data_IF_607745456231
#
_entry.id   IF_607745456231
#
_cell.length_a   1.000
_cell.length_b   1.000
_cell.length_c   1.000
_cell.angle_alpha   90.00
_cell.angle_beta   90.00
_cell.angle_gamma   90.00
#
_symmetry.space_group_name_H-M   'P 1'
#
loop_
_entity.id
_entity.type
_entity.pdbx_description
1 polymer ?
#
# COMPACT_ATOMS: atom_id res chain seq x y z
N UNK A 1 -11.75 10.88 34.15
CA UNK A 1 -11.18 9.79 33.00
C UNK A 1 -11.63 9.62 32.03
N UNK A 2 -10.77 9.99 30.77
CA UNK A 2 -10.97 9.98 29.52
C UNK A 2 -11.23 9.00 28.99
N UNK A 3 -12.49 8.29 28.57
CA UNK A 3 -12.74 7.11 28.09
C UNK A 3 -11.45 6.72 26.90
N UNK A 4 -10.96 5.64 26.56
CA UNK A 4 -10.21 5.48 25.57
C UNK A 4 -10.59 5.58 24.34
N UNK A 5 -10.54 5.93 22.82
CA UNK A 5 -11.13 6.35 21.90
C UNK A 5 -11.38 4.47 21.63
N UNK A 6 -12.44 4.84 21.33
CA UNK A 6 -13.40 3.34 20.67
C UNK A 6 -12.38 2.82 19.29
N UNK A 7 -11.58 1.49 20.08
CA UNK A 7 -11.01 0.89 19.05
C UNK A 7 -11.72 0.54 17.95
N UNK A 8 -11.82 1.14 16.89
CA UNK A 8 -12.61 0.54 15.18
C UNK A 8 -12.09 -1.03 15.54
N UNK A 9 -13.60 -1.93 15.04
CA UNK A 9 -12.91 -3.26 14.71
C UNK A 9 -12.35 -3.45 13.58
N UNK A 10 -11.10 -3.84 13.49
CA UNK A 10 -9.88 -3.48 12.49
C UNK A 10 -11.15 -4.84 11.17
N UNK A 11 -11.06 -4.24 10.00
CA UNK A 11 -11.21 -5.33 9.09
C UNK A 11 -9.96 -6.81 8.65
N UNK A 12 -10.12 -7.59 8.60
CA UNK A 12 -9.77 -9.04 8.21
C UNK A 12 -8.44 -8.42 7.39
N UNK A 13 -8.36 -7.53 6.39
CA UNK A 13 -7.46 -7.71 5.00
C UNK A 13 -6.22 -5.97 5.83
N UNK A 14 -6.48 -5.54 6.97
CA UNK A 14 -5.96 -4.41 7.77
C UNK A 14 -4.48 -5.17 8.32
N UNK A 15 -4.35 -6.82 8.18
CA UNK A 15 -3.23 -7.11 8.56
C UNK A 15 -1.70 -7.17 7.26
N UNK A 16 -2.40 -6.52 6.20
CA UNK A 16 -1.87 -6.34 5.01
C UNK A 16 -1.47 -5.22 5.00
N UNK A 17 -0.32 -4.80 3.56
CA UNK A 17 -0.94 -3.69 3.05
C UNK A 17 -2.29 -3.45 2.26
N UNK A 18 -2.90 -2.54 2.19
CA UNK A 18 -4.20 -2.59 1.88
C UNK A 18 -4.64 -0.80 1.17
N UNK A 19 -5.34 -0.91 0.34
CA UNK A 19 -5.98 1.26 0.08
C UNK A 19 -7.30 0.48 -0.94
N UNK A 20 -8.07 1.38 -1.28
CA UNK A 20 -8.98 1.19 -2.34
C UNK A 20 -8.50 2.16 -2.85
N UNK A 21 -9.14 1.44 -4.50
CA UNK A 21 -8.60 2.21 -5.60
C UNK A 21 -9.31 3.10 -6.09
N UNK A 22 -8.61 4.29 -6.84
CA UNK A 22 -10.03 5.51 -7.83
C UNK A 22 -11.15 4.64 -7.82
N UNK A 23 -11.12 4.21 -8.11
CA UNK A 23 -12.20 2.55 -8.80
C UNK A 23 -13.56 2.15 -7.68
N UNK A 24 -12.80 2.00 -6.72
CA UNK A 24 -13.52 1.23 -5.33
C UNK A 24 -12.97 -0.05 -5.51
N UNK A 25 -12.06 -0.92 -5.83
CA UNK A 25 -11.80 -1.81 -5.65
C UNK A 25 -10.73 -2.00 -4.51
N UNK A 26 -11.34 -3.04 -3.84
CA UNK A 26 -9.66 -3.44 -2.37
C UNK A 26 -8.73 -3.98 -2.84
N UNK A 27 -7.06 -3.45 -2.97
CA UNK A 27 -6.34 -3.85 -3.19
C UNK A 27 -5.06 -4.06 -2.42
N UNK A 28 -4.74 -5.46 -2.06
CA UNK A 28 -3.89 -5.58 -0.94
C UNK A 28 -2.97 -6.31 -1.50
N UNK A 29 -1.75 -5.68 -0.43
CA UNK A 29 -0.21 -6.55 -0.70
C UNK A 29 0.57 -6.84 0.95
N UNK A 30 1.28 -8.01 0.69
CA UNK A 30 2.18 -8.72 1.56
C UNK A 30 3.03 -7.30 2.19
N UNK A 31 2.84 -7.94 3.24
CA UNK A 31 4.15 -7.05 4.24
C UNK A 31 5.45 -7.49 4.24
N UNK A 32 5.52 -9.17 4.06
CA UNK A 32 6.43 -9.81 4.25
C UNK A 32 6.57 -11.04 4.01
N UNK A 33 7.03 -12.19 3.28
CA UNK A 33 7.33 -13.35 3.13
C UNK A 33 5.77 -14.18 3.48
N UNK A 34 5.87 -14.08 5.16
CA UNK A 34 5.03 -14.80 5.81
C UNK A 34 2.95 -14.47 5.31
N UNK A 35 3.26 -12.70 5.23
CA UNK A 35 1.86 -12.36 4.63
C UNK A 35 1.47 -12.53 3.00
N UNK A 36 2.71 -12.19 2.23
CA UNK A 36 2.52 -13.12 1.11
C UNK A 36 2.04 -14.29 0.50
N UNK A 37 2.87 -15.29 1.44
CA UNK A 37 2.03 -16.61 1.48
C UNK A 37 0.80 -16.54 2.15
N UNK A 38 0.57 -16.24 2.66
CA UNK A 38 -0.94 -16.09 3.56
C UNK A 38 -2.18 -15.20 2.41
N UNK A 39 -1.44 -14.13 1.56
CA UNK A 39 -2.32 -13.22 0.81
C UNK A 39 -2.73 -14.15 -0.59
N UNK A 40 -1.21 -14.84 -1.02
CA UNK A 40 -2.26 -15.80 -2.32
C UNK A 40 -2.53 -17.21 -1.64
N UNK A 41 -2.55 -17.64 -0.82
CA UNK A 41 -2.95 -19.13 -0.52
C UNK A 41 -4.01 -19.10 -0.19
N UNK A 42 -4.64 -17.94 0.69
CA UNK A 42 -5.91 -17.98 1.55
C UNK A 42 -7.06 -16.93 1.07
N UNK A 43 -6.29 -16.01 0.53
CA UNK A 43 -7.22 -14.82 0.31
C UNK A 43 -7.26 -14.57 -1.08
N UNK A 44 -6.70 -14.94 -2.53
CA UNK A 44 -6.70 -15.10 -3.78
C UNK A 44 -7.89 -15.57 -4.70
N UNK A 45 -8.65 -14.67 -5.21
CA UNK A 45 -9.62 -15.36 -5.53
C UNK A 45 -9.47 -16.00 -7.08
N UNK A 46 -10.33 -16.54 -7.83
CA UNK A 46 -9.99 -16.85 -9.32
C UNK A 46 -10.05 -15.86 -10.32
N UNK A 47 -11.07 -15.03 -9.84
CA UNK A 47 -10.84 -13.67 -10.60
C UNK A 47 -10.01 -12.19 -10.40
N UNK A 48 -9.28 -12.13 -9.56
CA UNK A 48 -8.87 -11.50 -8.71
C UNK A 48 -7.33 -11.65 -9.85
N UNK A 49 -6.90 -10.43 -9.53
CA UNK A 49 -5.56 -9.88 -10.46
C UNK A 49 -4.59 -9.33 -9.79
N UNK A 50 -3.15 -10.47 -10.17
CA UNK A 50 -2.21 -10.62 -8.96
C UNK A 50 -0.49 -9.79 -9.60
N UNK A 51 -0.75 -9.14 -9.19
CA UNK A 51 0.57 -8.08 -9.35
C UNK A 51 2.14 -8.50 -8.30
N UNK A 52 3.09 -8.54 -9.55
CA UNK A 52 4.36 -8.72 -8.54
C UNK A 52 5.09 -7.51 -9.70
N UNK A 53 6.17 -6.84 -8.99
CA UNK A 53 7.27 -5.98 -9.44
C UNK A 53 8.60 -6.96 -9.93
N UNK A 54 8.84 -6.62 -11.05
CA UNK A 54 10.22 -7.31 -11.46
C UNK A 54 11.41 -7.03 -10.58
N UNK A 55 11.54 -7.36 -9.34
CA UNK A 55 12.87 -7.78 -8.55
C UNK A 55 12.16 -8.37 -7.37
N UNK A 56 13.61 -8.70 -7.02
CA UNK A 56 13.32 -9.51 -5.67
C UNK A 56 12.70 -8.65 -4.44
N UNK A 57 11.82 -9.35 -3.62
CA UNK A 57 11.66 -8.51 -2.86
C UNK A 57 10.71 -8.00 -2.53
N UNK A 58 9.60 -7.89 -3.89
CA UNK A 58 8.53 -6.94 -4.22
C UNK A 58 7.54 -7.62 -3.70
N UNK A 59 6.57 -7.45 -3.10
CA UNK A 59 5.32 -7.71 -2.28
C UNK A 59 4.28 -8.44 -3.80
N UNK A 60 3.59 -9.68 -3.11
CA UNK A 60 2.29 -10.13 -4.09
C UNK A 60 1.32 -9.11 -3.58
N UNK A 61 0.70 -8.59 -5.08
CA UNK A 61 -0.08 -7.45 -4.67
C UNK A 61 -1.52 -7.94 -5.45
N UNK A 62 -2.74 -8.36 -4.88
CA UNK A 62 -4.14 -8.31 -5.69
C UNK A 62 -4.99 -7.52 -5.61
N UNK A 63 -5.19 -7.43 -6.79
CA UNK A 63 -6.93 -6.82 -6.50
C UNK A 63 -7.92 -7.55 -6.08
N UNK A 64 -9.01 -7.25 -5.18
CA UNK A 64 -10.06 -7.73 -5.05
C UNK A 64 -11.37 -7.36 -6.17
N UNK A 65 -11.20 -8.27 -7.20
CA UNK A 65 -12.24 -8.02 -8.10
C UNK A 65 -13.71 -8.18 -8.58
N UNK A 66 -13.83 -9.60 -6.99
CA UNK A 66 -15.74 -9.72 -7.36
C UNK A 66 -16.32 -10.12 -8.51
N UNK A 67 -15.21 -10.62 -9.08
CA UNK A 67 -15.66 -10.66 -11.18
C UNK A 67 -15.96 -9.90 -11.64
N UNK A 68 -15.85 -8.37 -11.17
CA UNK A 68 -15.62 -6.84 -12.27
C UNK A 68 -14.06 -6.99 -12.91
N UNK A 69 -14.47 -6.21 -13.92
CA UNK A 69 -13.05 -5.78 -14.76
C UNK A 69 -12.58 -4.53 -13.89
N UNK A 70 -11.30 -4.89 -13.35
CA UNK A 70 -10.70 -3.37 -13.10
C UNK A 70 -10.45 -2.54 -14.08
N UNK A 71 -10.75 -1.35 -14.42
CA UNK A 71 -10.23 0.01 -15.04
C UNK A 71 -8.50 -0.10 -14.73
N UNK A 72 -7.92 0.74 -16.07
CA UNK A 72 -6.56 1.24 -16.46
C UNK A 72 -6.06 1.77 -14.80
N UNK A 73 -6.68 2.62 -14.41
CA UNK A 73 -6.61 3.50 -13.65
C UNK A 73 -6.34 2.78 -12.16
N UNK A 74 -7.14 1.86 -11.96
CA UNK A 74 -7.29 0.75 -10.86
C UNK A 74 -5.83 -0.28 -10.98
N UNK A 75 -5.55 -0.72 -12.46
CA UNK A 75 -4.08 -1.67 -12.98
C UNK A 75 -2.97 -0.83 -12.49
N UNK A 76 -2.80 0.66 -12.75
CA UNK A 76 -1.95 0.99 -12.78
C UNK A 76 -1.26 1.62 -11.14
N UNK A 77 -2.75 1.70 -10.47
CA UNK A 77 -2.41 2.03 -8.70
C UNK A 77 -2.26 0.72 -8.15
N UNK A 78 -2.09 -0.49 -8.44
CA UNK A 78 -2.21 -1.12 -7.73
C UNK A 78 -0.53 -1.58 -8.27
N UNK A 79 0.12 -1.57 -9.50
CA UNK A 79 1.43 -1.64 -9.86
C UNK A 79 2.33 -0.61 -9.14
N UNK A 80 2.16 0.76 -8.99
CA UNK A 80 2.42 1.45 -8.24
C UNK A 80 2.87 1.17 -6.66
N UNK A 81 1.40 0.68 -6.25
CA UNK A 81 1.83 -0.21 -4.55
C UNK A 81 2.75 -1.38 -4.63
N UNK A 82 2.44 -2.03 -6.11
CA UNK A 82 3.69 -3.54 -5.86
C UNK A 82 4.95 -2.75 -5.98
N UNK A 83 5.44 -1.47 -6.98
CA UNK A 83 7.10 -0.66 -7.11
C UNK A 83 6.93 -0.57 -6.26
N UNK A 84 6.40 0.42 -5.37
CA UNK A 84 6.90 1.30 -4.11
C UNK A 84 7.04 0.72 -3.31
N UNK A 85 6.38 -0.68 -2.84
CA UNK A 85 6.60 -1.26 -1.65
C UNK A 85 7.49 -2.59 -1.63
N UNK A 86 8.05 -2.90 -3.05
CA UNK A 86 9.60 -3.58 -3.08
C UNK A 86 10.92 -2.77 -2.69
N UNK A 87 11.71 -3.84 -2.83
CA UNK A 87 13.53 -4.01 -2.46
C UNK A 87 13.86 -2.52 -3.67
N UNK A 88 13.15 -2.34 -4.50
CA UNK A 88 13.83 -1.07 -5.54
C UNK A 88 13.48 0.46 -4.38
N UNK A 89 12.46 0.64 -3.49
CA UNK A 89 12.46 1.72 -2.90
C UNK A 89 13.50 1.99 -2.37
N UNK A 90 14.44 0.82 -1.55
CA UNK A 90 15.47 1.27 -0.56
C UNK A 90 16.33 0.96 -1.52
N UNK A 91 16.21 1.13 -2.46
CA UNK A 91 17.58 0.78 -3.51
C UNK A 91 17.35 2.20 -3.87
N UNK A 92 16.83 3.21 -3.73
CA UNK A 92 16.49 4.81 -4.58
C UNK A 92 16.28 4.62 -5.75
N UNK A 93 15.45 3.42 -6.33
CA UNK A 93 14.96 3.28 -7.80
C UNK A 93 13.68 4.49 -8.14
N UNK A 94 13.47 5.03 -9.16
CA UNK A 94 12.76 6.28 -9.39
C UNK A 94 11.96 5.06 -10.54
N UNK A 95 11.61 4.33 -10.75
CA UNK A 95 10.91 3.20 -11.94
C UNK A 95 11.55 1.82 -11.39
N UNK A 96 10.08 1.45 -12.15
CA UNK A 96 10.25 -0.21 -12.39
C UNK A 96 9.71 -0.69 -13.07
N UNK A 97 9.19 -1.83 -13.92
CA UNK A 97 8.82 -2.43 -14.06
C UNK A 97 8.28 -3.38 -13.24
N UNK A 98 6.98 -3.29 -13.96
CA UNK A 98 5.93 -4.36 -13.24
C UNK A 98 4.97 -5.16 -13.92
N UNK A 99 4.65 -6.43 -13.63
CA UNK A 99 3.81 -7.13 -13.82
C UNK A 99 2.41 -7.52 -13.30
N UNK A 100 1.36 -7.98 -14.40
CA UNK A 100 0.21 -8.69 -13.65
C UNK A 100 -0.39 -9.94 -14.37
N UNK A 101 -0.91 -10.47 -13.87
CA UNK A 101 -1.41 -12.08 -14.44
C UNK A 101 -2.72 -12.54 -13.68
N UNK A 102 -3.54 -13.36 -14.10
CA UNK A 102 -4.59 -14.54 -13.72
C UNK A 102 -3.63 -15.12 -12.45
N UNK A 103 -4.53 -15.56 -11.52
CA UNK A 103 -4.53 -16.29 -10.29
C UNK A 103 -3.98 -17.78 -10.79
N UNK A 104 -4.62 -18.56 -11.80
CA UNK A 104 -4.32 -19.69 -12.62
C UNK A 104 -3.21 -19.61 -13.23
N UNK A 105 -2.07 -18.44 -13.32
CA UNK A 105 -0.95 -18.85 -13.42
C UNK A 105 -0.09 -18.79 -12.35
N UNK A 106 -0.69 -18.57 -11.04
CA UNK A 106 0.53 -18.51 -9.54
C UNK A 106 0.24 -19.88 -8.96
N UNK A 107 1.62 -20.40 -9.24
CA UNK A 107 1.58 -21.90 -8.73
C UNK A 107 3.01 -21.47 -7.44
N UNK A 108 2.72 -22.84 -6.30
CA UNK A 108 3.97 -22.83 -5.80
C UNK A 108 4.94 -23.39 -5.95
N UNK A 109 6.34 -23.33 -6.05
CA UNK A 109 7.25 -23.91 -6.10
C UNK A 109 7.72 -25.22 -5.89
N UNK A 110 7.56 -25.98 -6.73
CA UNK A 110 7.84 -27.58 -6.09
C UNK A 110 9.28 -27.93 -5.52
N UNK A 111 10.34 -26.94 -5.83
CA UNK A 111 11.73 -27.34 -5.15
C UNK A 111 11.71 -25.84 -3.53
N UNK A 112 12.66 -26.02 -3.01
CA UNK A 112 13.00 -25.33 -1.71
C UNK A 112 13.38 -24.02 -2.11
N UNK A 113 12.33 -23.15 -2.28
CA UNK A 113 12.93 -21.80 -2.47
C UNK A 113 12.45 -21.41 -0.95
N UNK A 114 13.04 -19.96 -0.76
CA UNK A 114 12.63 -18.96 0.41
C UNK A 114 11.28 -19.02 0.29
N UNK A 115 10.69 -18.73 1.99
CA UNK A 115 9.40 -18.80 1.96
C UNK A 115 8.39 -17.35 1.06
N UNK A 116 7.59 -17.95 0.59
CA UNK A 116 6.56 -16.80 -0.14
C UNK A 116 7.26 -16.56 -1.66
N UNK A 117 8.11 -17.59 -1.97
CA UNK A 117 8.14 -17.52 -3.26
C UNK A 117 7.47 -17.95 -4.15
N UNK A 118 6.86 -17.73 -5.18
CA UNK A 118 5.84 -18.20 -6.17
C UNK A 118 6.22 -17.92 -7.87
N UNK A 119 6.21 -19.55 -8.07
CA UNK A 119 6.19 -19.87 -9.81
C UNK A 119 5.37 -18.73 -10.50
N UNK A 120 5.30 -17.79 -11.75
CA UNK A 120 4.24 -17.46 -12.51
C UNK A 120 4.52 -18.18 -13.83
N UNK A 121 3.55 -18.63 -14.60
CA UNK A 121 3.30 -19.46 -15.20
C UNK A 121 3.02 -18.75 -16.79
N UNK A 122 3.23 -18.79 -18.04
CA UNK A 122 2.51 -18.12 -19.45
C UNK A 122 2.88 -16.82 -19.70
N UNK A 123 1.98 -16.31 -20.11
CA UNK A 123 2.41 -14.66 -20.42
C UNK A 123 2.58 -13.72 -19.67
N UNK A 124 3.00 -12.78 -19.47
CA UNK A 124 2.83 -11.42 -18.71
C UNK A 124 2.34 -10.24 -19.09
N UNK A 125 1.12 -9.43 -18.33
CA UNK A 125 1.09 -8.52 -18.77
C UNK A 125 1.72 -7.16 -17.74
N UNK A 126 2.96 -6.46 -18.76
CA UNK A 126 4.06 -5.14 -18.55
C UNK A 126 3.13 -4.07 -17.97
N UNK A 127 3.47 -3.45 -16.80
CA UNK A 127 3.49 -1.93 -17.32
C UNK A 127 4.60 -1.30 -16.64
N UNK A 128 5.14 -0.39 -17.81
CA UNK A 128 6.95 -0.50 -17.70
C UNK A 128 6.63 1.48 -16.93
N UNK A 129 8.29 1.30 -16.25
CA UNK A 129 8.28 2.98 -16.18
C UNK A 129 7.60 2.80 -14.32
N UNK A 130 6.66 2.53 -13.97
CA UNK A 130 6.34 2.43 -12.57
C UNK A 130 7.36 3.32 -11.73
N UNK A 131 6.36 4.44 -11.51
CA UNK A 131 7.48 5.18 -10.17
C UNK A 131 7.03 5.04 -8.82
N UNK A 132 7.69 5.04 -8.15
CA UNK A 132 8.26 4.51 -6.93
C UNK A 132 7.44 5.78 -6.22
N UNK A 133 6.52 6.37 -5.76
CA UNK A 133 5.58 6.91 -5.41
C UNK A 133 4.19 6.44 -4.31
N UNK A 134 3.90 7.04 -3.31
CA UNK A 134 3.04 6.73 -2.49
C UNK A 134 2.78 8.16 -1.93
N UNK A 135 1.55 7.73 -1.29
CA UNK A 135 0.67 9.18 -0.54
C UNK A 135 -0.04 8.83 0.21
N UNK A 136 0.52 9.53 1.70
CA UNK A 136 -0.45 9.67 3.16
C UNK A 136 -0.78 10.60 3.69
N UNK A 137 -2.26 10.60 3.99
CA UNK A 137 -3.10 11.47 4.08
C UNK A 137 -4.11 11.02 5.26
N UNK A 138 -5.12 11.89 5.49
CA UNK A 138 -6.09 12.00 6.65
C UNK A 138 -7.44 12.13 6.31
N UNK A 139 -8.33 10.98 6.06
CA UNK A 139 -9.52 11.06 5.85
C UNK A 139 -10.24 11.02 7.23
N UNK A 140 -11.49 12.12 6.88
CA UNK A 140 -12.59 11.89 7.92
C UNK A 140 -13.64 11.28 7.86
N UNK A 141 -13.92 10.47 8.53
CA UNK A 141 -14.69 9.29 8.31
C UNK A 141 -15.99 9.32 10.03
N UNK A 142 -17.02 9.60 9.59
CA UNK A 142 -17.96 9.83 10.87
C UNK A 142 -17.25 10.54 11.78
N UNK A 143 -16.64 11.56 11.58
CA UNK A 143 -15.76 12.76 12.40
C UNK A 143 -15.09 12.10 13.30
N UNK A 144 -14.42 10.98 12.58
CA UNK A 144 -13.17 10.83 13.42
C UNK A 144 -11.99 10.76 12.34
N UNK A 145 -10.91 11.03 12.47
CA UNK A 145 -9.46 11.24 11.54
C UNK A 145 -8.76 9.81 11.56
N UNK A 146 -8.80 8.90 10.00
CA UNK A 146 -8.58 7.90 9.73
C UNK A 146 -7.07 8.21 8.81
N UNK A 147 -5.61 7.66 9.48
CA UNK A 147 -4.82 7.40 8.55
C UNK A 147 -5.17 6.74 7.32
N UNK A 148 -4.80 7.12 6.13
CA UNK A 148 -5.01 6.79 4.53
C UNK A 148 -3.58 6.42 4.04
N UNK A 149 -3.18 5.37 3.61
CA UNK A 149 -1.93 5.68 2.23
C UNK A 149 -1.69 4.43 1.36
N UNK A 150 -1.44 4.78 0.60
CA UNK A 150 -1.44 4.20 -0.78
C UNK A 150 -1.05 4.66 -2.13
N UNK A 151 -1.04 3.91 -3.08
CA UNK A 151 -0.90 4.97 -4.69
C UNK A 151 -1.56 6.98 -4.50
N UNK A 152 -0.52 7.79 -5.32
CA UNK A 152 -1.27 8.70 -4.72
C UNK A 152 -2.60 9.11 -5.62
N UNK A 153 -2.42 8.77 -6.26
CA UNK A 153 -4.14 8.96 -6.95
C UNK A 153 -5.21 8.53 -6.28
N UNK A 154 -5.40 7.22 -5.91
CA UNK A 154 -5.97 6.58 -5.25
C UNK A 154 -6.35 7.37 -3.87
N UNK A 155 -5.31 7.64 -3.04
CA UNK A 155 -5.31 9.04 -2.05
C UNK A 155 -6.29 10.34 -1.58
N UNK A 156 -5.74 10.54 -3.19
CA UNK A 156 -6.34 11.89 -3.63
C UNK A 156 -7.35 12.36 -4.28
N UNK A 157 -8.53 11.08 -4.25
CA UNK A 157 -9.73 10.54 -4.38
C UNK A 157 -10.43 10.99 -3.42
N UNK A 158 -9.43 10.00 -2.18
CA UNK A 158 -10.26 9.99 -0.72
C UNK A 158 -10.33 11.06 0.23
N UNK A 159 -9.01 11.96 -0.27
CA UNK A 159 -9.00 13.06 0.84
C UNK A 159 -7.84 13.98 0.04
N UNK A 160 -8.60 15.80 0.01
CA UNK A 160 -7.21 16.08 -0.32
C UNK A 160 -6.36 16.68 0.46
N UNK A 161 -6.55 16.49 1.66
CA UNK A 161 -4.92 16.48 3.03
C UNK A 161 -4.25 15.27 2.73
N UNK A 162 -2.84 15.12 1.80
CA UNK A 162 -2.09 14.21 2.15
C UNK A 162 -0.77 14.92 1.53
N UNK A 163 0.09 14.04 1.59
CA UNK A 163 1.77 14.20 1.48
C UNK A 163 2.16 13.18 0.47
N UNK A 164 2.91 13.34 -0.40
CA UNK A 164 3.37 12.42 -1.39
C UNK A 164 4.39 12.14 -0.57
N UNK A 165 5.17 10.99 -1.17
CA UNK A 165 6.64 10.51 -0.51
C UNK A 165 7.10 9.33 -1.49
N UNK A 166 8.70 9.67 -1.93
CA UNK A 166 9.15 8.91 -2.81
C UNK A 166 10.36 8.11 -2.14
N UNK A 167 11.52 7.58 -2.74
CA UNK A 167 13.03 6.87 -1.99
C UNK A 167 13.49 7.82 -1.36
N UNK A 168 13.93 7.97 -0.35
CA UNK A 168 14.61 8.97 0.06
C UNK A 168 15.23 8.35 1.36
N UNK A 169 16.38 9.45 2.56
CA UNK A 169 16.93 8.95 3.44
C UNK A 169 16.58 8.35 4.58
N UNK A 170 15.02 10.00 4.70
CA UNK A 170 14.54 10.12 6.56
C UNK A 170 14.41 8.51 6.68
N UNK A 171 14.14 8.53 7.80
CA UNK A 171 14.20 7.58 8.48
C UNK A 171 12.79 7.15 9.30
N UNK A 172 11.31 6.42 8.65
CA UNK A 172 10.36 6.47 9.59
C UNK A 172 9.65 7.42 10.36
N UNK A 173 10.33 6.77 11.68
CA UNK A 173 10.22 7.40 12.80
C UNK A 173 10.16 8.93 12.76
N UNK A 174 11.40 9.45 12.26
CA UNK A 174 11.25 10.76 12.33
C UNK A 174 10.46 11.23 10.96
N UNK A 175 10.21 10.43 9.79
CA UNK A 175 9.25 11.13 8.98
C UNK A 175 7.70 11.17 9.28
N UNK A 176 7.29 9.98 9.76
CA UNK A 176 5.97 9.83 10.35
C UNK A 176 5.53 11.23 11.68
N UNK A 177 6.78 11.51 12.49
CA UNK A 177 6.52 12.54 13.12
C UNK A 177 6.73 14.11 12.38
N UNK A 178 7.36 13.84 11.28
CA UNK A 178 7.07 15.21 10.41
C UNK A 178 5.48 15.34 9.57
N UNK A 179 5.20 13.77 8.78
CA UNK A 179 3.90 13.83 8.19
C UNK A 179 2.91 14.40 9.26
N UNK A 180 2.60 13.94 10.40
CA UNK A 180 2.03 14.11 10.81
C UNK A 180 1.36 16.02 11.28
N UNK A 181 2.86 16.49 11.58
CA UNK A 181 2.90 17.66 11.64
C UNK A 181 2.24 18.68 10.37
N UNK A 182 2.96 18.19 9.33
CA UNK A 182 1.70 18.71 8.33
C UNK A 182 0.84 18.50 7.78
N UNK A 183 0.16 17.42 8.28
CA UNK A 183 -1.18 17.07 7.83
C UNK A 183 -2.29 17.55 9.19
N UNK A 184 -1.50 18.05 10.72
CA UNK A 184 -2.37 18.01 11.36
C UNK A 184 -2.76 19.45 11.08
N UNK A 185 -1.31 20.64 10.74
CA UNK A 185 -1.76 22.19 10.45
C UNK A 185 -2.68 22.22 9.25
N UNK A 186 -3.12 21.79 8.77
CA UNK A 186 -3.83 21.11 7.68
C UNK A 186 -5.49 21.60 7.73
N UNK A 187 -6.13 21.25 9.40
CA UNK A 187 -7.39 21.22 9.95
C UNK A 187 -7.23 21.92 10.79
N UNK A 188 -8.46 22.32 11.04
CA UNK A 188 -9.34 22.86 12.38
C UNK A 188 -8.37 22.72 13.70
N UNK A 189 -8.34 23.70 15.15
CA UNK A 189 -7.64 23.34 16.08
C UNK A 189 -8.35 22.42 16.95
N UNK A 190 -9.50 22.07 16.95
CA UNK A 190 -9.99 20.64 17.64
C UNK A 190 -9.13 19.70 17.05
N UNK A 191 -9.53 19.54 15.16
CA UNK A 191 -8.89 18.01 14.57
C UNK A 191 -7.83 18.21 14.74
N UNK A 192 -6.93 18.95 14.82
CA UNK A 192 -5.52 18.85 14.99
C UNK A 192 -4.86 18.18 16.20
N UNK A 193 -5.48 18.53 17.38
CA UNK A 193 -5.56 17.82 18.33
C UNK A 193 -5.94 16.61 18.34
N UNK A 194 -6.72 15.85 18.18
CA UNK A 194 -6.96 14.38 17.22
C UNK A 194 -6.10 14.31 16.71
N UNK A 195 -5.95 14.79 15.56
CA UNK A 195 -4.54 14.36 14.74
C UNK A 195 -3.54 14.09 15.31
N UNK A 196 -2.80 14.88 16.04
CA UNK A 196 -1.64 14.55 16.74
C UNK A 196 -1.86 13.88 18.23
N UNK A 197 -2.76 13.69 18.68
CA UNK A 197 -2.80 12.09 19.53
C UNK A 197 -3.00 10.87 18.63
N UNK A 198 -2.91 10.97 17.00
CA UNK A 198 -2.60 9.47 16.37
C UNK A 198 -1.32 8.74 16.36
N UNK A 199 -0.92 7.90 16.73
CA UNK A 199 0.39 7.21 16.81
C UNK A 199 0.85 6.91 15.63
N UNK A 200 2.21 7.35 16.02
CA UNK A 200 3.16 7.57 14.96
C UNK A 200 3.35 5.75 14.08
N UNK A 201 2.97 5.29 14.72
CA UNK A 201 2.73 3.48 14.14
C UNK A 201 1.72 3.21 13.41
N UNK A 202 0.68 4.13 13.11
CA UNK A 202 -0.41 4.45 11.90
C UNK A 202 -0.12 5.17 10.93
N UNK A 203 0.52 6.22 10.84
CA UNK A 203 1.64 6.44 10.04
C UNK A 203 2.48 5.75 9.63
N UNK A 204 3.68 5.17 10.07
CA UNK A 204 4.83 4.67 9.87
C UNK A 204 4.50 3.28 9.23
N UNK A 205 3.81 2.65 8.96
CA UNK A 205 3.24 1.19 8.24
C UNK A 205 2.79 2.18 7.36
N UNK A 206 2.73 2.87 6.23
CA UNK A 206 2.44 3.23 5.25
C UNK A 206 4.17 3.53 4.70
N UNK A 207 4.94 4.08 5.32
CA UNK A 207 6.08 4.30 5.02
C UNK A 207 7.07 3.02 4.67
N UNK A 208 7.15 2.70 3.14
CA UNK A 208 7.84 1.83 2.35
C UNK A 208 9.10 1.49 2.83
N UNK A 209 9.38 0.36 3.55
CA UNK A 209 11.23 0.18 3.87
C UNK A 209 11.82 1.23 5.36
N UNK A 210 10.89 1.77 5.87
CA UNK A 210 11.00 2.30 7.44
C UNK A 210 12.22 3.52 6.28
N UNK A 211 12.10 4.06 5.40
CA UNK A 211 12.51 5.26 4.92
C UNK A 211 12.26 6.04 4.13
N UNK A 212 12.13 6.94 3.56
CA UNK A 212 11.45 8.19 2.17
C UNK A 212 12.16 9.33 2.71
N UNK A 213 11.30 10.32 1.84
CA UNK A 213 11.10 11.41 1.65
C UNK A 213 10.12 12.08 1.57
N UNK A 214 9.33 13.25 1.86
CA UNK A 214 8.57 13.82 1.39
C UNK A 214 8.78 14.81 0.13
N UNK A 215 8.31 14.37 -1.16
CA UNK A 215 8.01 15.14 -1.77
C UNK A 215 7.55 16.63 -1.99
N UNK A 216 8.79 17.59 -2.32
CA UNK A 216 9.10 19.07 -2.71
C UNK A 216 7.69 19.51 -3.29
#
# INVERSE_FOLDING_TARGET
RKLPPERRKKAWYEKFRWFHSSDGFLVLGGRDATTNEVLVKKHMEPHDVVFHADVVGAPFVLIKTEGKHPPEQTINESAQLAASYSRAWREMFDTLNVYWVSPKQVSKAALPLKRGAFIIRGSKNYIRNVSLQIAIGIQMKEGCPLVVGGPVEAISKQTSIYVELIPGNQKSGGLAKHIRGLLAKKFSEVLQKRILEIPLEEIQRFIPLGRGVIKS
#
